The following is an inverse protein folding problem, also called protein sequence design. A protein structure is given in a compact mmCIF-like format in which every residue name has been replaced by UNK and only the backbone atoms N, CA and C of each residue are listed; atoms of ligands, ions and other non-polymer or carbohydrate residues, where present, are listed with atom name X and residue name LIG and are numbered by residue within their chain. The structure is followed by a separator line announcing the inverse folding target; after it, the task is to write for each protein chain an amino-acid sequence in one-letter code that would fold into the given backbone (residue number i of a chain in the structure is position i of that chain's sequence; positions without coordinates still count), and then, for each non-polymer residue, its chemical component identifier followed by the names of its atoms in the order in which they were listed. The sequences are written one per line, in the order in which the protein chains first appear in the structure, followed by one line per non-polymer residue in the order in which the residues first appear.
data_IF_982934802849
#
_entry.id   IF_982934802849
#
_cell.length_a   1.000
_cell.length_b   1.000
_cell.length_c   1.000
_cell.angle_alpha   90.00
_cell.angle_beta   90.00
_cell.angle_gamma   90.00
#
_symmetry.space_group_name_H-M   'P 1'
#
loop_
_entity.id
_entity.type
_entity.pdbx_description
1 polymer ?
#
# COMPACT_ATOMS: atom_id res chain seq x y z
N UNK A 1 -74.63 -1.72 47.55
CA UNK A 1 -73.07 -1.79 48.41
C UNK A 1 -72.01 -2.34 47.28
N UNK A 2 -70.88 -1.32 46.83
CA UNK A 2 -70.19 -1.63 46.51
C UNK A 2 -68.64 -2.36 46.67
N UNK A 3 -68.38 -3.31 46.59
CA UNK A 3 -66.87 -3.85 46.40
C UNK A 3 -66.56 -3.62 45.44
N UNK A 4 -65.31 -2.40 45.90
CA UNK A 4 -64.49 -2.03 44.80
C UNK A 4 -63.36 -2.68 44.70
N UNK A 5 -63.57 -3.20 42.98
CA UNK A 5 -61.73 -4.04 43.02
C UNK A 5 -60.67 -2.97 42.70
N UNK A 6 -59.88 -2.77 43.05
CA UNK A 6 -59.34 -1.52 43.45
C UNK A 6 -57.90 -2.75 42.80
N UNK A 7 -58.04 -3.10 41.24
CA UNK A 7 -57.51 -3.25 40.91
C UNK A 7 -55.74 -2.64 40.56
N UNK A 8 -55.39 -2.64 41.53
CA UNK A 8 -53.70 -2.20 41.39
C UNK A 8 -53.31 -2.74 39.86
N UNK A 9 -53.33 -1.45 39.21
CA UNK A 9 -52.18 -1.34 38.17
C UNK A 9 -51.07 -1.11 38.70
N UNK A 10 -50.25 -2.23 39.20
CA UNK A 10 -48.65 -2.09 39.42
C UNK A 10 -48.30 -2.17 38.09
N UNK A 11 -48.42 -0.64 37.08
CA UNK A 11 -47.75 -0.75 35.75
C UNK A 11 -46.06 -0.70 36.15
N UNK A 12 -45.85 -2.35 36.50
CA UNK A 12 -44.56 -2.52 36.31
C UNK A 12 -43.62 -1.66 35.50
N UNK A 13 -42.92 -0.59 36.18
CA UNK A 13 -42.36 0.48 35.53
C UNK A 13 -41.03 -0.13 35.22
N UNK A 14 -40.87 -1.47 33.87
CA UNK A 14 -40.05 -2.06 33.85
C UNK A 14 -38.89 -0.98 33.19
N UNK A 15 -37.68 -1.72 34.17
CA UNK A 15 -36.66 -0.90 34.02
C UNK A 15 -35.85 -0.61 33.02
N UNK A 16 -36.31 0.51 32.11
CA UNK A 16 -36.09 0.59 30.76
C UNK A 16 -34.64 1.66 30.85
N UNK A 17 -33.79 1.39 32.03
CA UNK A 17 -32.50 1.77 32.49
C UNK A 17 -31.31 0.88 31.62
N UNK A 18 -31.93 -0.61 32.41
CA UNK A 18 -30.84 -1.95 31.97
C UNK A 18 -30.69 -1.99 30.01
N UNK A 19 -31.99 -1.62 29.58
CA UNK A 19 -31.67 -1.53 28.37
C UNK A 19 -31.28 -0.79 27.59
N UNK A 20 -30.99 0.75 28.19
CA UNK A 20 -30.48 1.82 27.88
C UNK A 20 -28.84 1.65 28.21
N UNK A 21 -28.51 0.97 29.61
CA UNK A 21 -27.16 0.83 29.42
C UNK A 21 -26.47 0.03 29.09
N UNK A 22 -27.39 -1.02 27.93
CA UNK A 22 -26.71 -2.20 27.32
C UNK A 22 -26.84 -1.26 26.08
N UNK A 23 -27.76 -0.36 25.70
CA UNK A 23 -27.62 0.06 24.15
C UNK A 23 -26.65 0.91 23.94
N UNK A 24 -26.40 1.52 25.13
CA UNK A 24 -24.81 2.19 25.04
C UNK A 24 -23.48 1.22 25.27
N UNK A 25 -23.69 0.66 25.84
CA UNK A 25 -22.66 -0.83 25.84
C UNK A 25 -22.33 -1.00 24.58
N UNK A 26 -23.27 -1.52 23.79
CA UNK A 26 -23.39 -1.80 22.23
C UNK A 26 -22.63 -1.03 21.63
N UNK A 27 -22.96 0.56 21.24
CA UNK A 27 -22.35 1.65 21.15
C UNK A 27 -21.05 1.67 21.37
N UNK A 28 -20.14 1.41 22.42
CA UNK A 28 -19.45 1.71 22.94
C UNK A 28 -18.30 0.55 22.23
N UNK A 29 -18.77 -0.75 22.13
CA UNK A 29 -18.28 -1.89 21.86
C UNK A 29 -18.22 -1.30 20.35
N UNK A 30 -19.03 -1.09 19.18
CA UNK A 30 -19.06 -0.88 17.77
C UNK A 30 -17.96 0.18 17.64
N UNK A 31 -18.05 1.44 18.18
CA UNK A 31 -16.97 2.24 18.16
C UNK A 31 -15.69 2.20 18.62
N UNK A 32 -15.00 0.70 19.45
CA UNK A 32 -14.18 0.04 19.70
C UNK A 32 -13.69 -0.39 18.68
N UNK A 33 -14.08 -1.32 18.17
CA UNK A 33 -14.67 -1.93 17.03
C UNK A 33 -13.88 -1.54 15.89
N UNK A 34 -14.49 -0.23 15.62
CA UNK A 34 -14.29 0.45 14.43
C UNK A 34 -12.97 1.13 14.23
N UNK A 35 -12.88 1.74 15.26
CA UNK A 35 -11.46 2.18 15.76
C UNK A 35 -10.02 1.20 15.48
N UNK A 36 -10.20 0.14 15.88
CA UNK A 36 -9.35 -0.83 15.57
C UNK A 36 -9.22 -1.74 14.71
N UNK A 37 -10.19 -1.43 13.55
CA UNK A 37 -10.41 -1.87 12.50
C UNK A 37 -9.33 -0.83 11.31
N UNK A 38 -9.96 0.31 11.57
CA UNK A 38 -9.13 1.41 10.97
C UNK A 38 -7.61 1.00 11.30
N UNK A 39 -7.62 1.56 12.39
CA UNK A 39 -5.88 1.21 12.88
C UNK A 39 -5.10 0.32 12.15
N UNK A 40 -5.38 -1.27 12.34
CA UNK A 40 -5.42 -2.09 11.36
C UNK A 40 -5.02 -2.03 10.11
N UNK A 41 -6.42 -1.28 9.01
CA UNK A 41 -5.70 -0.90 8.20
C UNK A 41 -4.76 -0.36 7.18
N UNK A 42 -4.35 0.89 8.40
CA UNK A 42 -3.21 1.42 8.58
C UNK A 42 -2.24 0.96 8.46
N UNK A 43 -1.85 0.09 9.51
CA UNK A 43 -1.08 -0.46 9.98
C UNK A 43 -0.59 -1.35 8.58
N UNK A 44 -1.17 -2.05 7.95
CA UNK A 44 -1.07 -2.87 6.67
C UNK A 44 -0.57 -2.39 5.67
N UNK A 45 -1.22 -0.94 5.30
CA UNK A 45 -0.65 -0.12 4.38
C UNK A 45 0.57 0.13 4.36
N UNK A 46 1.25 0.55 5.98
CA UNK A 46 2.68 1.10 6.24
C UNK A 46 3.28 -0.30 6.00
N UNK A 47 2.96 -1.46 6.15
CA UNK A 47 3.66 -2.48 6.18
C UNK A 47 3.92 -2.68 4.18
N UNK A 48 3.01 -2.60 3.77
CA UNK A 48 3.33 -2.57 2.21
C UNK A 48 4.15 -1.63 1.72
N UNK A 49 4.22 -0.09 1.58
CA UNK A 49 4.65 0.72 1.63
C UNK A 49 6.44 0.93 1.88
N UNK A 50 6.87 -0.51 3.13
CA UNK A 50 8.26 -0.13 3.67
C UNK A 50 8.57 -1.21 2.75
N UNK A 51 7.64 -2.31 2.60
CA UNK A 51 7.95 -3.01 1.39
C UNK A 51 8.58 -3.02 -0.07
N UNK A 52 7.52 -2.06 -0.47
CA UNK A 52 8.03 -1.34 -1.71
C UNK A 52 9.18 -0.50 -1.56
N UNK A 53 9.74 0.32 -0.26
CA UNK A 53 10.60 0.89 -0.25
C UNK A 53 11.88 0.11 -0.21
N UNK A 54 12.51 -1.07 0.71
CA UNK A 54 12.77 -1.98 0.80
C UNK A 54 13.50 -2.91 -0.81
N UNK A 55 12.13 -3.19 -1.50
CA UNK A 55 12.87 -3.56 -2.61
C UNK A 55 13.69 -2.46 -3.43
N UNK A 56 12.62 -1.17 -3.31
CA UNK A 56 13.07 0.08 -4.66
C UNK A 56 14.85 0.52 -3.87
N UNK A 57 15.22 0.28 -2.62
CA UNK A 57 16.62 0.37 -2.32
C UNK A 57 17.24 -0.78 -2.53
N UNK A 58 16.73 -2.12 -2.67
CA UNK A 58 17.65 -3.26 -3.32
C UNK A 58 17.81 -2.83 -4.65
N UNK A 59 16.80 -2.64 -5.46
CA UNK A 59 17.25 -2.04 -6.76
C UNK A 59 18.15 -0.92 -6.91
N UNK A 60 18.22 0.07 -6.67
CA UNK A 60 19.09 1.16 -6.46
C UNK A 60 20.76 0.87 -6.02
N UNK A 61 20.47 0.09 -4.93
CA UNK A 61 21.84 -0.89 -4.53
C UNK A 61 22.44 -1.86 -6.26
N UNK A 62 22.05 -2.66 -6.77
CA UNK A 62 22.59 -3.02 -7.60
C UNK A 62 22.67 -2.22 -8.95
N UNK A 63 21.61 -1.21 -9.32
CA UNK A 63 22.00 -0.62 -10.18
C UNK A 63 23.48 0.60 -9.92
N UNK A 64 23.66 1.09 -8.67
CA UNK A 64 24.90 1.46 -8.35
C UNK A 64 26.14 0.69 -8.83
N UNK A 65 25.91 -0.50 -8.37
CA UNK A 65 26.58 -1.35 -8.10
C UNK A 65 27.15 -1.85 -9.32
N UNK A 66 26.46 -1.97 -10.26
CA UNK A 66 26.67 -2.08 -12.18
C UNK A 66 27.40 -1.50 -12.67
N UNK A 67 26.74 0.39 -12.15
CA UNK A 67 27.40 1.51 -12.51
C UNK A 67 28.87 1.43 -11.83
N UNK A 68 29.00 0.94 -10.99
CA UNK A 68 30.47 0.85 -10.26
C UNK A 68 31.50 -0.20 -11.30
N UNK A 69 30.98 -1.09 -11.56
CA UNK A 69 31.72 -2.25 -12.77
C UNK A 69 31.75 -1.86 -14.29
N UNK A 70 30.83 -1.33 -14.27
CA UNK A 70 30.59 -0.89 -16.20
C UNK A 70 30.87 0.64 -16.20
N UNK A 71 31.26 1.17 -15.18
CA UNK A 71 31.48 2.74 -15.23
C UNK A 71 29.93 3.59 -16.32
N UNK A 72 28.78 2.60 -16.41
CA UNK A 72 27.92 2.97 -16.71
C UNK A 72 26.62 2.95 -16.30
N UNK A 73 25.78 3.49 -16.50
CA UNK A 73 24.47 3.16 -15.60
C UNK A 73 23.38 1.60 -16.53
N UNK A 74 22.67 1.07 -15.90
CA UNK A 74 21.97 0.16 -16.93
C UNK A 74 21.14 0.92 -17.85
N UNK A 75 21.13 0.50 -19.10
CA UNK A 75 20.56 0.78 -19.48
C UNK A 75 18.96 0.69 -20.12
N UNK A 76 18.62 -0.69 -19.49
CA UNK A 76 16.97 -0.62 -18.84
C UNK A 76 17.06 -1.31 -17.96
N UNK A 77 15.79 -1.06 -17.32
CA UNK A 77 15.08 -1.83 -15.85
C UNK A 77 13.48 -2.13 -15.99
N UNK A 78 13.59 -3.55 -16.11
CA UNK A 78 11.76 -4.18 -16.48
C UNK A 78 11.76 -4.99 -15.22
N UNK A 79 10.00 -3.94 -14.74
CA UNK A 79 9.97 -4.51 -13.49
C UNK A 79 8.51 -5.59 -14.33
N UNK A 80 8.75 -7.02 -13.76
CA UNK A 80 8.09 -7.68 -13.96
C UNK A 80 7.07 -8.16 -12.97
N UNK A 81 6.03 -9.12 -12.86
CA UNK A 81 5.43 -9.25 -11.81
C UNK A 81 6.03 -10.06 -10.62
N UNK A 82 6.90 -10.86 -10.63
CA UNK A 82 7.59 -11.22 -9.44
C UNK A 82 9.18 -11.17 -9.26
N UNK A 83 9.68 -10.38 -10.51
CA UNK A 83 10.91 -10.02 -9.91
C UNK A 83 11.06 -8.51 -10.97
N UNK A 84 12.61 -8.02 -10.85
CA UNK A 84 13.06 -6.56 -11.58
C UNK A 84 14.16 -7.48 -12.50
N UNK A 85 14.16 -7.31 -13.63
CA UNK A 85 15.52 -7.20 -14.47
C UNK A 85 16.70 -6.22 -15.01
N UNK A 86 17.58 -5.99 -14.39
CA UNK A 86 18.35 -4.94 -14.55
C UNK A 86 19.17 -4.92 -15.12
N UNK A 87 19.45 -4.47 -16.70
CA UNK A 87 19.84 -5.21 -18.05
C UNK A 87 20.99 -3.80 -18.25
N UNK A 88 22.26 -4.73 -18.48
CA UNK A 88 23.71 -3.28 -18.83
C UNK A 88 23.21 -2.62 -20.06
N UNK A 89 22.67 -3.44 -21.06
CA UNK A 89 22.15 -2.67 -22.50
C UNK A 89 20.21 -3.54 -22.50
N UNK A 90 19.98 -2.42 -23.48
CA UNK A 90 18.71 -2.78 -24.38
C UNK A 90 18.18 -3.96 -24.45
N UNK A 91 19.17 -4.67 -25.01
CA UNK A 91 19.07 -6.17 -25.38
C UNK A 91 18.35 -7.12 -23.96
N UNK A 92 19.22 -6.56 -23.36
CA UNK A 92 19.48 -7.34 -21.62
C UNK A 92 19.39 -9.51 -21.92
N UNK A 93 20.78 -9.24 -22.92
CA UNK A 93 21.73 -10.74 -22.52
C UNK A 93 22.33 -10.68 -21.08
N UNK A 94 22.38 -9.88 -21.02
CA UNK A 94 23.37 -9.85 -19.72
C UNK A 94 22.36 -9.11 -18.59
N UNK A 95 21.80 -9.85 -17.28
CA UNK A 95 20.69 -8.95 -16.45
C UNK A 95 20.89 -9.48 -15.27
N UNK A 96 20.65 -8.65 -14.30
CA UNK A 96 21.08 -9.50 -12.91
C UNK A 96 19.35 -9.36 -12.82
N UNK A 97 18.78 -10.19 -11.56
CA UNK A 97 17.18 -10.18 -11.59
C UNK A 97 17.17 -9.83 -9.58
N UNK A 98 16.53 -9.10 -9.61
CA UNK A 98 16.16 -9.17 -8.33
C UNK A 98 14.65 -9.48 -8.08
N UNK A 99 14.28 -10.15 -7.08
CA UNK A 99 12.82 -11.17 -7.11
C UNK A 99 12.15 -9.85 -6.21
N UNK A 100 11.12 -9.64 -6.36
CA UNK A 100 10.05 -8.93 -5.93
C UNK A 100 8.77 -10.02 -5.64
N UNK A 101 8.41 -9.73 -4.15
CA UNK A 101 6.92 -9.92 -3.87
C UNK A 101 6.28 -8.98 -2.70
N UNK A 102 4.77 -9.95 -2.57
CA UNK A 102 4.14 -9.24 -1.55
C UNK A 102 3.78 -7.73 -2.14
N UNK A 103 3.03 -6.85 -2.06
CA UNK A 103 3.06 -5.63 -2.24
C UNK A 103 3.71 -4.51 -3.63
N UNK A 104 4.86 -5.58 -3.49
CA UNK A 104 5.92 -4.86 -4.68
C UNK A 104 6.21 -5.55 -5.93
N UNK A 105 5.33 -6.29 -6.48
CA UNK A 105 5.37 -7.22 -7.63
C UNK A 105 4.74 -5.81 -8.66
N UNK A 106 5.75 -5.96 -9.77
CA UNK A 106 5.08 -4.85 -10.66
C UNK A 106 4.31 -5.17 -11.03
N UNK A 107 3.03 -4.30 -11.29
CA UNK A 107 1.82 -4.79 -12.44
C UNK A 107 2.21 -4.50 -13.87
N UNK A 108 1.23 -5.76 -14.36
CA UNK A 108 1.18 -5.71 -15.68
C UNK A 108 0.73 -4.40 -16.65
N UNK A 109 1.06 -4.58 -17.71
CA UNK A 109 0.07 -2.95 -18.44
C UNK A 109 -0.53 -3.17 -18.90
N UNK A 110 -1.79 -3.82 -18.68
CA UNK A 110 -3.01 -4.35 -18.75
C UNK A 110 -3.98 -3.28 -17.80
N UNK A 111 -3.02 -3.48 -16.09
CA UNK A 111 -3.23 -2.96 -15.02
C UNK A 111 -2.54 -2.44 -14.58
N UNK A 112 -2.42 -0.63 -15.16
CA UNK A 112 -1.36 -0.06 -15.36
C UNK A 112 -1.26 1.25 -13.74
N UNK A 113 -1.92 0.45 -12.73
CA UNK A 113 -2.13 0.95 -11.42
C UNK A 113 -1.54 0.13 -10.71
N UNK A 114 -1.43 0.95 -9.45
CA UNK A 114 -0.81 0.56 -7.81
C UNK A 114 -2.13 0.09 -7.09
N UNK A 115 -2.37 -0.82 -6.49
CA UNK A 115 -3.47 -1.66 -5.49
C UNK A 115 -2.64 -2.08 -4.40
N UNK A 116 -3.17 -3.10 -3.35
CA UNK A 116 -2.48 -3.16 -2.19
C UNK A 116 -1.58 -4.94 -2.83
N UNK A 117 -1.37 -5.62 -3.74
CA UNK A 117 -1.05 -6.48 -4.45
C UNK A 117 0.01 -6.42 -5.42
N UNK A 118 0.03 -5.15 -6.27
CA UNK A 118 0.92 -4.56 -7.41
C UNK A 118 1.28 -3.33 -7.39
N UNK A 119 2.56 -3.09 -7.81
CA UNK A 119 2.54 -1.40 -8.03
C UNK A 119 3.28 -1.29 -9.16
N UNK A 120 3.04 -0.16 -9.65
CA UNK A 120 3.34 0.73 -10.94
C UNK A 120 4.70 1.14 -10.92
N UNK A 121 5.82 0.83 -11.61
CA UNK A 121 6.71 1.48 -11.43
C UNK A 121 7.51 2.16 -12.71
N UNK A 122 8.17 2.87 -12.63
CA UNK A 122 8.94 3.94 -14.10
C UNK A 122 10.59 3.18 -13.58
N UNK A 123 11.22 3.81 -15.26
CA UNK A 123 12.99 3.93 -14.87
C UNK A 123 13.10 4.61 -16.41
N UNK A 124 13.59 5.57 -15.68
CA UNK A 124 14.73 6.52 -16.74
C UNK A 124 15.67 6.47 -16.92
N UNK A 125 16.64 6.92 -17.87
CA UNK A 125 17.95 7.12 -17.99
C UNK A 125 17.91 8.47 -18.65
N UNK A 126 19.19 9.01 -18.52
CA UNK A 126 19.83 10.41 -19.22
C UNK A 126 20.84 9.78 -19.33
N UNK A 127 21.72 10.65 -20.22
CA UNK A 127 23.50 10.76 -20.15
C UNK A 127 24.05 10.61 -19.23
N UNK A 128 23.60 11.43 -17.67
CA UNK A 128 24.52 11.07 -16.77
C UNK A 128 23.71 11.11 -15.44
N UNK A 129 23.03 10.53 -15.36
CA UNK A 129 21.71 10.14 -14.62
C UNK A 129 20.76 8.97 -14.64
N UNK A 130 20.30 8.52 -13.82
CA UNK A 130 19.38 7.45 -13.74
C UNK A 130 18.06 8.08 -12.96
N UNK A 131 17.01 7.33 -12.83
CA UNK A 131 15.74 8.24 -11.87
C UNK A 131 14.73 6.21 -12.21
N UNK A 132 13.81 6.22 -10.99
CA UNK A 132 13.11 4.80 -10.70
C UNK A 132 12.32 5.18 -9.90
N UNK A 133 11.34 5.19 -9.92
CA UNK A 133 9.82 5.50 -9.70
C UNK A 133 8.85 4.55 -9.19
N UNK A 134 8.22 4.64 -8.14
CA UNK A 134 6.93 3.82 -8.16
C UNK A 134 5.69 4.92 -7.40
N UNK A 135 4.20 4.96 -8.29
CA UNK A 135 3.31 4.88 -7.05
C UNK A 135 2.98 4.25 -6.51
N UNK A 136 2.84 5.21 -5.13
CA UNK A 136 2.09 4.74 -3.41
C UNK A 136 0.74 3.97 -4.09
N UNK A 137 -0.10 3.67 -3.05
CA UNK A 137 -1.51 3.03 -3.01
C UNK A 137 -2.46 4.87 -2.54
N UNK A 138 -1.82 5.90 -2.51
CA UNK A 138 -2.35 7.24 -2.47
C UNK A 138 -2.48 7.82 -4.26
N UNK A 139 -1.96 7.09 -5.29
CA UNK A 139 -1.25 7.31 -6.27
C UNK A 139 -0.35 8.44 -6.13
N UNK A 140 0.51 9.00 -4.94
CA UNK A 140 1.87 9.84 -5.19
C UNK A 140 2.77 9.28 -5.78
N UNK A 141 3.77 9.74 -6.50
CA UNK A 141 5.33 9.39 -7.06
C UNK A 141 6.07 9.33 -6.10
N UNK A 142 6.67 8.08 -5.80
CA UNK A 142 7.85 7.52 -5.01
C UNK A 142 9.09 7.86 -5.81
N UNK A 143 10.21 8.70 -6.20
CA UNK A 143 11.64 8.84 -6.91
C UNK A 143 12.53 8.74 -5.92
N UNK A 144 13.36 7.94 -6.75
CA UNK A 144 14.77 7.13 -6.40
C UNK A 144 16.14 7.94 -7.55
N UNK A 145 16.99 7.63 -7.51
CA UNK A 145 17.98 8.58 -8.52
C UNK A 145 17.52 10.38 -8.57
N UNK A 146 18.29 10.61 -9.57
CA UNK A 146 18.70 12.34 -9.59
C UNK A 146 18.79 12.68 -11.00
N UNK A 147 18.36 11.67 -11.94
CA UNK A 147 18.11 12.37 -13.13
C UNK A 147 17.08 13.45 -13.19
N UNK A 148 17.03 14.64 -13.86
CA UNK A 148 16.21 15.48 -14.37
C UNK A 148 15.01 14.87 -15.15
N UNK A 149 13.05 15.70 -14.44
CA UNK A 149 12.34 14.99 -15.43
C UNK A 149 12.20 15.14 -16.62
N UNK A 150 12.05 13.57 -17.36
CA UNK A 150 11.15 13.79 -18.55
C UNK A 150 9.37 13.47 -18.51
N UNK A 151 9.24 12.70 -18.59
CA UNK A 151 7.41 11.98 -18.83
C UNK A 151 7.32 11.51 -17.18
N UNK A 152 6.94 12.76 -16.94
CA UNK A 152 6.41 11.97 -15.48
C UNK A 152 5.38 10.29 -15.43
N UNK A 153 5.81 9.56 -14.52
CA UNK A 153 4.91 8.53 -14.10
C UNK A 153 3.78 8.51 -13.52
N UNK A 154 3.06 8.28 -14.58
CA UNK A 154 1.19 8.97 -14.32
C UNK A 154 0.80 8.01 -13.48
N UNK A 155 0.29 8.18 -12.36
CA UNK A 155 -0.20 7.35 -11.11
C UNK A 155 -1.68 7.00 -11.14
N UNK A 156 -2.37 7.45 -12.22
CA UNK A 156 -3.78 7.28 -12.71
C UNK A 156 -4.40 6.29 -13.64
#
# INVERSE_FOLDING_TARGET
MSENKNKKRIIQKKDNNLLFYALIGLVLVLLIIGFSISRLALWQKDIRDKQRVEIMESVVSEIEKLKSENENYPEAVFFKTDSVLICSTIDCFISEEVVINGSAKGTSDILNKTDRNYTKYAYELTEEAYKIAYCDEEGNIRNFGKAPFGEELNCE
#
